data_IF_858174256540
#
_entry.id   IF_858174256540
#
_cell.length_a   1.000
_cell.length_b   1.000
_cell.length_c   1.000
_cell.angle_alpha   90.00
_cell.angle_beta   90.00
_cell.angle_gamma   90.00
#
_symmetry.space_group_name_H-M   'P 1'
#
loop_
_entity.id
_entity.type
_entity.pdbx_description
1 polymer ?
#
# COMPACT_ATOMS: atom_id res chain seq x y z
N UNK A 1 -5.20 -4.22 -7.00
CA UNK A 1 -3.97 -5.63 -7.21
C UNK A 1 -2.92 -5.43 -8.33
N UNK A 2 -2.16 -6.31 -8.29
CA UNK A 2 -0.55 -5.92 -9.11
C UNK A 2 -0.36 -7.75 -8.94
N UNK A 3 0.50 -8.26 -9.90
CA UNK A 3 0.86 -9.23 -10.09
C UNK A 3 1.92 -9.60 -10.18
N UNK A 4 2.71 -10.56 -8.89
CA UNK A 4 3.55 -10.39 -8.85
C UNK A 4 4.32 -11.38 -9.97
N UNK A 5 5.29 -11.16 -10.57
CA UNK A 5 6.15 -12.10 -11.58
C UNK A 5 6.69 -13.12 -11.31
N UNK A 6 7.77 -13.02 -10.18
CA UNK A 6 8.52 -13.72 -9.98
C UNK A 6 7.98 -15.16 -8.84
N UNK A 7 6.85 -14.55 -7.89
CA UNK A 7 6.10 -15.53 -7.58
C UNK A 7 4.91 -16.21 -8.14
N UNK A 8 4.43 -15.54 -9.62
CA UNK A 8 3.16 -16.15 -9.94
C UNK A 8 1.98 -15.91 -9.36
N UNK A 9 2.20 -15.07 -8.40
CA UNK A 9 0.50 -14.93 -7.65
C UNK A 9 0.24 -13.31 -7.94
N UNK A 10 -0.70 -12.93 -7.33
CA UNK A 10 -1.60 -11.69 -7.61
C UNK A 10 -1.51 -10.84 -5.57
N UNK A 11 -0.83 -9.78 -5.83
CA UNK A 11 -0.84 -8.98 -4.74
C UNK A 11 -2.19 -8.17 -4.39
N UNK A 12 -2.98 -8.20 -3.38
CA UNK A 12 -4.19 -7.55 -3.23
C UNK A 12 -3.53 -6.81 -1.79
N UNK A 13 -4.05 -5.40 -1.85
CA UNK A 13 -3.96 -4.71 -1.10
C UNK A 13 -5.28 -3.71 -0.19
N UNK A 14 -5.68 -3.96 0.88
CA UNK A 14 -6.20 -3.08 1.89
C UNK A 14 -6.25 -2.63 2.72
N UNK A 15 -6.84 -1.75 3.26
CA UNK A 15 -7.04 -1.30 4.18
C UNK A 15 -7.83 -1.45 5.40
N UNK A 16 -7.14 -1.30 6.89
CA UNK A 16 -8.02 -1.70 8.07
C UNK A 16 -7.63 -0.49 8.98
N UNK A 17 -8.88 -0.42 10.30
CA UNK A 17 -9.04 0.50 10.78
C UNK A 17 -10.02 1.47 10.53
N UNK A 18 -10.02 2.40 11.29
CA UNK A 18 -11.06 3.92 10.67
C UNK A 18 -9.94 5.17 10.26
N UNK A 19 -11.04 5.43 9.37
CA UNK A 19 -9.74 5.82 8.21
C UNK A 19 -9.61 7.27 8.20
N UNK A 20 -10.16 7.86 9.61
CA UNK A 20 -10.21 9.16 10.08
C UNK A 20 -9.19 9.11 11.03
N UNK A 21 -9.08 7.95 11.61
CA UNK A 21 -7.81 7.93 12.85
C UNK A 21 -6.81 7.41 12.39
N UNK A 22 -5.55 7.89 13.24
CA UNK A 22 -3.81 7.54 12.92
C UNK A 22 -4.00 6.05 12.98
N UNK A 23 -4.60 5.48 13.39
CA UNK A 23 -4.09 4.09 13.19
C UNK A 23 -4.66 2.94 12.16
N UNK A 24 -5.32 3.48 11.25
CA UNK A 24 -5.87 3.43 9.82
C UNK A 24 -4.36 3.10 9.18
N UNK A 25 -3.98 1.82 8.68
CA UNK A 25 -3.31 1.38 8.10
C UNK A 25 -3.84 0.64 6.74
N UNK A 26 -2.67 0.02 5.85
CA UNK A 26 -2.69 -0.71 4.85
C UNK A 26 -1.77 -1.99 4.82
N UNK A 27 -2.73 -3.09 4.61
CA UNK A 27 -2.38 -4.46 4.80
C UNK A 27 -1.82 -4.93 3.08
N UNK A 28 -1.36 -5.85 2.87
CA UNK A 28 -1.27 -6.73 1.85
C UNK A 28 -1.32 -8.09 1.76
N UNK A 29 -2.02 -8.82 1.07
CA UNK A 29 -2.39 -10.56 0.98
C UNK A 29 -1.90 -10.79 -0.42
N UNK A 30 -1.12 -12.32 -0.78
CA UNK A 30 -1.19 -13.32 -1.83
C UNK A 30 -2.09 -14.10 -2.09
N UNK A 31 -2.65 -13.37 -3.37
CA UNK A 31 -3.67 -14.45 -3.86
C UNK A 31 -3.33 -15.41 -5.29
N UNK A 32 -3.91 -16.48 -5.13
CA UNK A 32 -3.19 -17.88 -6.10
C UNK A 32 -4.01 -17.51 -7.58
N UNK A 33 -5.46 -16.17 -6.99
CA UNK A 33 -5.70 -16.40 -8.76
C UNK A 33 -6.45 -14.79 -8.35
N UNK A 34 -6.78 -13.96 -9.30
CA UNK A 34 -7.69 -12.43 -9.36
C UNK A 34 -8.66 -12.80 -8.10
N UNK A 35 -9.62 -13.78 -8.01
CA UNK A 35 -10.65 -14.18 -6.68
C UNK A 35 -10.14 -14.69 -5.90
N UNK A 36 -9.15 -14.86 -5.86
CA UNK A 36 -8.33 -16.18 -3.90
C UNK A 36 -8.22 -17.71 -4.57
N UNK A 37 -8.23 -18.07 -3.39
CA UNK A 37 -7.99 -17.50 -2.13
C UNK A 37 -6.74 -16.71 -2.12
N UNK A 38 -6.66 -15.71 -0.92
CA UNK A 38 -6.47 -14.53 -0.53
C UNK A 38 -5.30 -15.10 1.17
N UNK A 39 -4.18 -15.07 1.15
CA UNK A 39 -3.67 -15.11 2.55
C UNK A 39 -2.99 -13.69 2.85
N UNK A 40 -3.66 -12.85 3.90
CA UNK A 40 -2.80 -12.00 4.34
C UNK A 40 -1.36 -11.65 4.71
N UNK A 41 -0.43 -10.80 4.81
CA UNK A 41 1.13 -11.06 5.33
C UNK A 41 0.41 -10.69 6.74
N UNK A 42 0.94 -11.62 7.52
CA UNK A 42 0.91 -11.63 9.13
C UNK A 42 2.23 -11.39 9.62
N UNK A 43 2.94 -10.40 8.88
CA UNK A 43 4.04 -9.05 9.95
C UNK A 43 3.26 -7.92 9.47
N UNK A 44 1.69 -7.68 9.25
CA UNK A 44 1.29 -6.78 8.79
C UNK A 44 1.17 -5.50 9.90
N UNK A 45 1.35 -4.35 10.01
CA UNK A 45 0.44 -3.91 9.07
C UNK A 45 1.73 -3.85 7.59
N UNK A 46 1.52 -3.27 6.34
CA UNK A 46 2.88 -3.38 5.67
C UNK A 46 3.05 -1.61 5.32
N UNK A 47 1.82 -1.00 5.59
CA UNK A 47 2.80 0.31 5.54
C UNK A 47 1.42 0.76 6.79
N UNK A 48 2.34 1.62 7.67
CA UNK A 48 1.59 2.32 9.08
C UNK A 48 2.46 3.71 8.96
N UNK A 49 1.37 4.29 9.70
CA UNK A 49 2.07 5.54 10.24
C UNK A 49 3.60 5.96 10.46
N UNK A 50 3.78 6.84 9.62
CA UNK A 50 5.51 7.20 9.90
C UNK A 50 5.88 8.77 9.04
N UNK A 51 7.04 9.15 9.92
CA UNK A 51 7.52 10.15 9.04
C UNK A 51 6.66 11.27 8.91
N UNK A 52 5.74 11.19 9.98
CA UNK A 52 5.06 12.66 9.74
C UNK A 52 3.52 12.77 9.19
N UNK A 53 3.65 11.55 8.76
CA UNK A 53 2.48 10.99 7.88
C UNK A 53 1.71 9.74 8.47
N UNK A 54 -0.08 10.06 8.51
CA UNK A 54 -0.70 9.03 9.02
C UNK A 54 -1.96 8.61 8.24
N UNK A 55 -2.34 7.53 9.00
CA UNK A 55 -3.77 7.18 8.71
C UNK A 55 -3.42 6.45 6.73
N UNK A 56 -2.08 5.33 6.38
CA UNK A 56 -1.89 5.45 5.25
C UNK A 56 -3.30 4.31 4.58
N UNK A 57 -4.16 4.18 3.77
CA UNK A 57 -4.65 3.76 2.37
C UNK A 57 -5.47 4.59 1.73
N UNK A 58 -6.42 3.51 1.50
CA UNK A 58 -6.95 3.46 -0.06
C UNK A 58 -6.16 2.99 -0.99
N UNK A 59 -5.03 2.29 -0.97
CA UNK A 59 -4.12 2.09 -1.88
C UNK A 59 -3.80 1.27 -3.04
N UNK A 60 -3.62 1.93 -4.57
CA UNK A 60 -4.02 1.46 -5.98
C UNK A 60 -2.34 1.24 -6.57
N UNK A 61 -2.78 0.26 -7.13
CA UNK A 61 -1.16 0.28 -7.83
C UNK A 61 -1.67 0.81 -9.52
N UNK A 62 -0.36 1.07 -10.05
CA UNK A 62 -0.16 1.50 -11.41
C UNK A 62 0.96 1.29 -12.31
N UNK A 63 1.31 1.49 -13.22
CA UNK A 63 2.18 1.78 -14.37
C UNK A 63 2.38 2.89 -14.89
N UNK A 64 3.35 3.56 -14.23
CA UNK A 64 4.08 4.83 -14.87
C UNK A 64 4.30 4.67 -16.94
N UNK A 65 4.49 6.04 -17.22
CA UNK A 65 4.42 5.51 -18.88
C UNK A 65 5.66 5.18 -19.15
N UNK A 66 6.41 5.26 -18.21
CA UNK A 66 7.86 4.75 -18.31
C UNK A 66 7.97 2.50 -18.22
N UNK A 67 6.36 2.32 -18.03
CA UNK A 67 6.81 0.89 -17.59
C UNK A 67 7.09 0.39 -16.15
N UNK A 68 7.58 1.42 -15.48
CA UNK A 68 8.10 1.33 -13.72
C UNK A 68 6.52 1.41 -13.18
N UNK A 69 6.48 0.12 -11.92
CA UNK A 69 5.43 0.16 -11.34
C UNK A 69 5.42 1.05 -10.32
N UNK A 70 4.36 1.30 -9.50
CA UNK A 70 4.18 2.43 -8.96
C UNK A 70 2.65 2.36 -7.93
N UNK A 71 3.06 2.83 -6.66
CA UNK A 71 1.79 2.50 -5.77
C UNK A 71 1.40 4.12 -5.31
N UNK A 72 -0.04 4.48 -5.42
CA UNK A 72 -0.86 5.91 -4.76
C UNK A 72 -1.37 5.27 -3.39
N UNK A 73 -1.09 5.79 -2.53
CA UNK A 73 -2.24 5.92 -1.31
C UNK A 73 -2.51 7.27 -0.74
N UNK A 74 -3.35 7.29 -0.06
CA UNK A 74 -3.39 9.05 0.82
C UNK A 74 -2.99 8.98 2.44
N UNK A 75 -2.78 9.57 3.15
CA UNK A 75 -2.40 9.80 4.39
C UNK A 75 -2.62 11.48 4.30
N UNK A 76 -2.63 11.49 6.38
CA UNK A 76 -3.20 13.10 6.86
C UNK A 76 -1.57 13.33 6.70
N UNK A 77 -1.55 14.31 7.46
CA UNK A 77 -0.55 15.32 7.53
C UNK A 77 -0.64 15.09 9.64
N UNK A 78 0.39 14.53 10.28
CA UNK A 78 0.52 14.28 11.63
C UNK A 78 -0.23 15.20 12.58
N UNK A 79 -1.36 14.78 13.21
CA UNK A 79 -2.35 15.47 14.12
C UNK A 79 -2.97 16.40 13.47
N UNK A 80 -3.51 15.69 11.93
CA UNK A 80 -4.19 16.74 11.38
C UNK A 80 -5.66 15.43 10.70
N UNK A 81 -5.22 14.46 11.12
CA UNK A 81 -6.96 13.60 11.38
C UNK A 81 -8.03 14.34 11.59
N UNK A 82 -8.82 13.61 10.29
CA UNK A 82 -10.18 14.69 10.56
C UNK A 82 -11.30 13.90 9.61
N UNK A 83 -12.47 13.68 10.22
CA UNK A 83 -13.43 13.17 9.14
C UNK A 83 -14.14 13.76 7.90
N UNK A 84 -13.73 15.65 8.30
CA UNK A 84 -14.18 16.80 7.47
C UNK A 84 -13.17 17.02 6.41
N UNK A 85 -11.91 16.71 6.75
CA UNK A 85 -10.92 17.38 5.63
C UNK A 85 -9.96 16.64 5.25
N UNK A 86 -9.07 16.96 4.12
CA UNK A 86 -8.19 16.48 3.20
C UNK A 86 -7.33 15.54 3.63
N UNK A 87 -6.75 14.99 2.64
CA UNK A 87 -5.81 13.65 2.72
C UNK A 87 -4.73 14.31 1.64
N UNK A 88 -4.05 13.92 1.33
CA UNK A 88 -2.68 14.20 0.63
C UNK A 88 -2.08 13.00 0.21
N UNK A 89 -2.23 13.00 -1.51
CA UNK A 89 -1.64 11.51 -2.41
C UNK A 89 -0.59 11.73 -1.91
N UNK A 90 0.16 10.08 -2.28
CA UNK A 90 1.46 10.23 -1.75
C UNK A 90 1.59 8.89 -3.10
N UNK A 91 2.91 9.15 -3.95
CA UNK A 91 3.42 7.99 -5.01
C UNK A 91 4.44 7.44 -4.23
N UNK A 92 4.42 6.39 -4.38
CA UNK A 92 6.16 5.51 -4.05
C UNK A 92 6.39 4.60 -5.29
N UNK A 93 7.65 4.78 -5.24
CA UNK A 93 8.13 3.46 -6.42
C UNK A 93 7.48 1.83 -5.57
N UNK A 94 7.23 0.66 -6.29
CA UNK A 94 6.71 -0.12 -6.43
C UNK A 94 8.19 -0.82 -6.60
N UNK A 95 8.54 -2.33 -5.44
CA UNK A 95 9.34 -3.37 -5.58
C UNK A 95 8.52 -4.61 -5.51
N UNK A 96 8.51 -5.33 -6.42
CA UNK A 96 7.71 -6.54 -6.57
C UNK A 96 9.15 -7.56 -6.23
N UNK A 97 9.90 -7.61 -5.97
CA UNK A 97 11.51 -8.66 -5.92
C UNK A 97 13.10 -7.98 -5.17
N UNK A 98 13.07 -8.73 -4.51
CA UNK A 98 13.07 -9.83 -3.93
C UNK A 98 12.07 -9.90 -2.56
N UNK A 99 11.97 -9.03 -2.20
CA UNK A 99 10.67 -8.35 -1.44
C UNK A 99 9.91 -7.33 -1.63
N UNK A 100 8.57 -7.03 -1.19
CA UNK A 100 7.34 -6.70 -1.85
C UNK A 100 7.50 -5.26 -0.99
N UNK A 101 7.86 -4.00 -1.15
CA UNK A 101 8.27 -3.30 -0.54
C UNK A 101 7.71 -1.25 -1.44
N UNK A 102 7.79 -0.45 -0.64
CA UNK A 102 7.42 0.75 -0.77
C UNK A 102 8.65 1.57 -1.00
N UNK A 103 9.87 2.61 -2.04
CA UNK A 103 10.78 3.12 -1.64
C UNK A 103 11.73 2.39 -3.08
N UNK A 104 12.51 3.54 -3.19
CA UNK A 104 13.76 3.61 -4.28
C UNK A 104 13.97 2.26 -4.43
N UNK A 105 14.05 1.72 -5.70
CA UNK A 105 15.25 0.47 -5.91
C UNK A 105 16.51 0.66 -5.36
N UNK A 106 17.19 0.79 -4.17
CA UNK A 106 18.41 0.18 -3.77
C UNK A 106 19.28 -0.54 -4.96
N UNK A 107 19.95 0.58 -5.83
CA UNK A 107 21.07 -0.78 -6.73
C UNK A 107 21.75 -1.37 -5.90
#
# INVERSE_FOLDING_TARGET
MAYDYTRGNYLLTYSAGVWWERDYSTGIARCSTPVGPCTSDPSGPWIASSAGRTAPGGLSFFTNTTGQARAIFSTFAEGRETQNGGRSATIMPLTLSPIVGLGPVVK
#
